data_IF_954536346943
#
_entry.id   IF_954536346943
#
_cell.length_a   1.000
_cell.length_b   1.000
_cell.length_c   1.000
_cell.angle_alpha   90.00
_cell.angle_beta   90.00
_cell.angle_gamma   90.00
#
_symmetry.space_group_name_H-M   'P 1'
#
loop_
_entity.id
_entity.type
_entity.pdbx_description
1 polymer ?
#
# COMPACT_ATOMS: atom_id res chain seq x y z
N UNK A 1 -1.98 -16.56 -16.95
CA UNK A 1 -2.18 -16.95 -14.86
C UNK A 1 -3.79 -17.25 -15.08
N UNK A 2 -4.49 -16.20 -15.40
CA UNK A 2 -6.33 -16.40 -14.89
C UNK A 2 -6.66 -17.73 -14.88
N UNK A 3 -6.50 -18.08 -16.72
CA UNK A 3 -6.80 -19.96 -16.64
C UNK A 3 -6.44 -20.91 -14.87
N UNK A 4 -4.83 -20.65 -15.25
CA UNK A 4 -4.33 -21.46 -14.30
C UNK A 4 -4.84 -21.64 -12.81
N UNK A 5 -5.19 -20.39 -12.38
CA UNK A 5 -5.58 -19.86 -11.00
C UNK A 5 -7.32 -19.49 -10.85
N UNK A 6 -7.97 -19.35 -11.53
CA UNK A 6 -9.24 -19.23 -11.64
C UNK A 6 -10.20 -19.86 -11.03
N UNK A 7 -9.79 -20.94 -10.28
CA UNK A 7 -10.71 -21.97 -9.58
C UNK A 7 -9.76 -21.82 -7.82
N UNK A 8 -9.08 -21.39 -7.84
CA UNK A 8 -8.15 -21.03 -6.57
C UNK A 8 -9.37 -19.75 -5.61
N UNK A 9 -9.32 -20.27 -4.40
CA UNK A 9 -10.39 -19.38 -3.72
C UNK A 9 -9.70 -18.54 -3.26
N UNK A 10 -8.03 -18.62 -2.96
CA UNK A 10 -7.90 -17.27 -2.56
C UNK A 10 -6.47 -16.28 -2.49
N UNK A 11 -7.27 -16.01 -4.12
CA UNK A 11 -6.48 -15.24 -4.63
C UNK A 11 -7.32 -13.83 -5.07
N UNK A 12 -6.41 -13.13 -4.95
CA UNK A 12 -6.67 -11.53 -5.13
C UNK A 12 -6.08 -11.17 -6.14
N UNK A 13 -6.47 -10.39 -7.21
CA UNK A 13 -5.70 -9.68 -8.38
C UNK A 13 -4.82 -8.11 -8.26
N UNK A 14 -3.78 -8.11 -7.94
CA UNK A 14 -3.19 -6.71 -8.52
C UNK A 14 -2.83 -7.01 -9.85
N UNK A 15 -3.30 -6.55 -10.63
CA UNK A 15 -3.35 -5.99 -12.06
C UNK A 15 -2.01 -5.74 -12.55
N UNK A 16 -1.70 -4.62 -11.59
CA UNK A 16 -0.11 -4.25 -12.19
C UNK A 16 0.44 -3.55 -10.71
N UNK A 17 1.62 -4.20 -10.09
CA UNK A 17 2.78 -3.71 -9.31
C UNK A 17 2.99 -1.99 -9.84
N UNK A 18 2.81 -1.02 -8.82
CA UNK A 18 3.48 0.63 -9.54
C UNK A 18 3.17 0.43 -11.24
N UNK A 19 2.18 0.37 -11.25
CA UNK A 19 1.88 0.67 -12.63
C UNK A 19 2.43 2.30 -13.21
N UNK A 20 2.22 3.14 -12.92
CA UNK A 20 3.30 4.61 -13.57
C UNK A 20 4.69 4.58 -13.50
N UNK A 21 5.38 2.79 -12.98
CA UNK A 21 6.80 2.52 -13.71
C UNK A 21 6.86 2.72 -15.00
N UNK A 22 5.72 1.94 -16.02
CA UNK A 22 5.74 2.12 -17.45
C UNK A 22 5.58 3.47 -17.78
N UNK A 23 5.74 4.63 -17.27
CA UNK A 23 6.25 6.07 -17.73
C UNK A 23 7.39 6.52 -16.78
N UNK A 24 7.68 5.49 -16.29
CA UNK A 24 9.29 6.02 -15.80
C UNK A 24 8.40 6.84 -14.38
N UNK A 25 7.66 6.57 -13.63
CA UNK A 25 6.99 7.40 -12.93
C UNK A 25 6.31 8.74 -12.90
N UNK A 26 6.27 8.78 -13.94
CA UNK A 26 6.10 10.35 -14.46
C UNK A 26 4.12 10.35 -14.82
N UNK A 27 3.44 10.69 -14.13
CA UNK A 27 2.24 11.59 -13.50
C UNK A 27 2.01 12.37 -14.85
N UNK A 28 0.57 12.30 -15.48
CA UNK A 28 -0.37 11.33 -15.54
C UNK A 28 0.27 10.16 -16.63
N UNK A 29 0.12 9.13 -16.51
CA UNK A 29 0.27 7.86 -17.75
C UNK A 29 -0.66 8.16 -18.62
N UNK A 30 -0.43 7.26 -19.95
CA UNK A 30 -0.76 7.71 -21.34
C UNK A 30 -2.12 7.19 -21.20
N UNK A 31 -2.90 7.43 -22.80
CA UNK A 31 -4.06 6.56 -22.63
C UNK A 31 -4.01 5.01 -23.57
N UNK A 32 -2.58 5.07 -24.12
CA UNK A 32 -2.53 3.73 -24.58
C UNK A 32 -2.01 2.78 -23.37
N UNK A 33 -1.29 3.39 -22.28
CA UNK A 33 -0.64 2.53 -21.21
C UNK A 33 -1.89 2.00 -20.13
N UNK A 34 -3.03 3.15 -20.42
CA UNK A 34 -3.80 2.70 -19.45
C UNK A 34 -4.68 1.40 -20.09
N UNK A 35 -4.77 1.40 -21.27
CA UNK A 35 -5.09 0.28 -22.30
C UNK A 35 -4.68 -0.78 -22.13
N UNK A 36 -3.23 -0.69 -22.38
CA UNK A 36 -2.65 -2.11 -22.04
C UNK A 36 -3.20 -2.93 -20.29
N UNK A 37 -2.79 -1.48 -19.62
CA UNK A 37 -3.42 -2.32 -18.30
C UNK A 37 -4.69 -2.80 -18.12
N UNK A 38 -5.46 -2.34 -18.64
CA UNK A 38 -7.22 -2.52 -19.00
C UNK A 38 -6.94 -3.93 -19.76
N UNK A 39 -6.45 -3.96 -20.41
CA UNK A 39 -6.69 -4.84 -21.14
C UNK A 39 -6.29 -6.30 -20.73
N UNK A 40 -5.09 -6.42 -20.12
CA UNK A 40 -4.52 -7.32 -18.72
C UNK A 40 -5.23 -7.61 -17.87
N UNK A 41 -6.34 -6.64 -17.00
CA UNK A 41 -7.77 -7.00 -16.40
C UNK A 41 -8.41 -7.77 -16.56
N UNK A 42 -8.95 -7.29 -18.49
CA UNK A 42 -10.09 -8.03 -18.81
C UNK A 42 -9.49 -9.43 -19.28
N UNK A 43 -8.12 -9.82 -19.52
CA UNK A 43 -7.89 -11.14 -19.94
C UNK A 43 -7.85 -11.99 -18.06
N UNK A 44 -7.95 -11.29 -17.52
CA UNK A 44 -7.62 -11.92 -16.01
C UNK A 44 -9.16 -12.47 -15.79
N UNK A 45 -10.04 -10.87 -15.97
CA UNK A 45 -11.73 -11.58 -15.28
C UNK A 45 -12.16 -12.34 -16.62
N UNK A 46 -11.83 -12.32 -18.20
CA UNK A 46 -12.39 -13.63 -18.48
C UNK A 46 -12.43 -14.80 -18.49
N UNK A 47 -10.96 -14.87 -17.38
CA UNK A 47 -10.53 -16.30 -17.24
C UNK A 47 -11.47 -16.85 -15.84
N UNK A 48 -11.27 -16.10 -14.73
CA UNK A 48 -11.92 -16.43 -13.37
C UNK A 48 -13.77 -16.29 -13.92
N UNK A 49 -14.34 -15.60 -14.54
CA UNK A 49 -15.99 -15.11 -14.60
C UNK A 49 -16.17 -13.96 -13.25
N UNK A 50 -15.55 -13.11 -13.44
CA UNK A 50 -15.85 -12.47 -11.95
C UNK A 50 -15.61 -13.30 -10.44
N UNK A 51 -15.48 -14.58 -9.99
CA UNK A 51 -15.43 -14.76 -8.68
C UNK A 51 -14.21 -14.65 -8.15
N UNK A 52 -13.25 -13.34 -8.77
CA UNK A 52 -11.94 -13.20 -7.49
C UNK A 52 -12.10 -11.62 -7.62
N UNK A 53 -11.56 -11.03 -6.92
CA UNK A 53 -11.61 -9.35 -6.84
C UNK A 53 -10.16 -9.11 -7.10
N UNK A 54 -10.70 -8.25 -7.66
CA UNK A 54 -9.23 -7.22 -8.60
C UNK A 54 -8.87 -6.05 -8.10
N UNK A 55 -7.43 -5.67 -8.10
CA UNK A 55 -7.25 -4.30 -8.09
C UNK A 55 -5.93 -3.76 -8.81
N UNK A 56 -5.43 -2.53 -8.50
CA UNK A 56 -4.52 -1.98 -9.40
C UNK A 56 -3.59 -1.64 -8.42
N UNK A 57 -2.26 -1.55 -8.22
CA UNK A 57 -1.02 -0.88 -7.21
C UNK A 57 -0.53 0.16 -7.81
N UNK A 58 -0.29 1.78 -7.57
CA UNK A 58 0.21 2.93 -7.92
C UNK A 58 1.55 2.68 -7.30
N UNK A 59 2.36 3.50 -8.15
CA UNK A 59 4.13 3.57 -7.68
C UNK A 59 4.28 4.92 -6.62
N UNK A 60 3.40 5.66 -6.74
CA UNK A 60 3.56 7.58 -6.05
C UNK A 60 2.62 7.00 -5.10
N UNK A 61 2.50 8.66 -4.55
CA UNK A 61 2.01 8.51 -2.99
C UNK A 61 0.56 8.78 -3.63
N UNK A 62 -0.72 8.09 -4.23
CA UNK A 62 -1.90 7.98 -4.74
C UNK A 62 -2.20 6.96 -4.74
N UNK A 63 -3.65 7.22 -5.17
CA UNK A 63 -4.83 6.11 -5.17
C UNK A 63 -4.65 5.50 -6.74
N UNK A 64 -4.83 4.24 -7.28
CA UNK A 64 -5.65 4.10 -8.43
C UNK A 64 -7.11 4.33 -8.67
N UNK A 65 -7.82 5.18 -8.05
CA UNK A 65 -8.66 5.23 -8.19
C UNK A 65 -8.30 6.75 -8.85
N UNK A 66 -7.43 7.41 -8.95
CA UNK A 66 -7.16 8.30 -9.65
C UNK A 66 -7.24 8.29 -11.43
N UNK A 67 -6.85 7.06 -11.79
CA UNK A 67 -7.12 6.12 -13.22
C UNK A 67 -7.44 5.33 -13.59
N UNK A 68 -8.13 4.68 -12.81
CA UNK A 68 -9.10 2.96 -12.83
C UNK A 68 -10.14 2.99 -12.05
N UNK A 69 -11.07 3.83 -11.14
CA UNK A 69 -11.99 3.80 -10.27
C UNK A 69 -13.65 3.54 -11.40
N UNK A 70 -13.45 3.96 -12.64
CA UNK A 70 -14.67 3.63 -13.26
C UNK A 70 -14.72 2.24 -13.52
N UNK A 71 -13.47 1.74 -14.06
CA UNK A 71 -13.04 0.86 -14.76
C UNK A 71 -14.19 -0.49 -13.90
N UNK A 72 -14.96 -1.08 -14.32
CA UNK A 72 -15.80 -1.90 -14.20
C UNK A 72 -15.25 -3.97 -13.67
N UNK A 73 -13.99 -3.87 -13.48
CA UNK A 73 -13.49 -5.01 -13.58
C UNK A 73 -12.34 -4.36 -12.57
N UNK A 74 -12.09 -3.04 -11.97
CA UNK A 74 -11.65 -2.57 -10.56
C UNK A 74 -12.68 -3.05 -9.12
N UNK A 75 -12.44 -4.19 -8.08
CA UNK A 75 -13.46 -3.50 -7.52
C UNK A 75 -13.41 -3.18 -6.11
N UNK A 76 -11.69 -3.10 -5.94
CA UNK A 76 -11.40 -2.07 -5.07
C UNK A 76 -10.25 -1.22 -5.15
N UNK A 77 -9.94 -0.25 -4.66
CA UNK A 77 -9.14 1.00 -5.27
C UNK A 77 -7.68 0.29 -4.21
N UNK A 78 -6.46 0.51 -4.35
CA UNK A 78 -5.65 0.88 -3.40
C UNK A 78 -4.25 1.52 -4.12
N UNK A 79 -3.79 1.98 -2.75
CA UNK A 79 -3.52 2.89 -2.65
C UNK A 79 -1.77 2.75 -2.14
N UNK A 80 -0.29 3.60 -2.85
CA UNK A 80 0.64 3.45 -1.94
C UNK A 80 0.72 5.03 -1.45
N UNK A 81 1.24 4.71 -0.16
CA UNK A 81 1.54 6.13 0.84
C UNK A 81 2.82 6.06 1.05
N UNK A 82 3.78 5.02 1.10
CA UNK A 82 4.99 4.81 1.64
C UNK A 82 6.25 5.56 0.53
N UNK A 83 7.23 6.05 1.12
CA UNK A 83 8.21 5.51 2.52
C UNK A 83 7.98 6.59 3.04
N UNK A 84 7.77 7.72 3.51
CA UNK A 84 7.68 8.91 4.56
C UNK A 84 7.05 8.40 5.74
N UNK A 85 8.06 8.83 7.08
CA UNK A 85 7.41 8.65 8.42
C UNK A 85 6.48 9.22 8.42
N UNK A 86 6.96 10.62 8.25
CA UNK A 86 6.02 12.12 7.96
C UNK A 86 5.74 13.14 6.26
N UNK A 87 4.26 12.53 5.91
CA UNK A 87 4.39 12.89 4.73
C UNK A 87 4.34 14.16 4.54
N UNK A 88 3.95 15.06 5.47
CA UNK A 88 3.86 16.50 5.70
C UNK A 88 5.10 17.23 5.85
N UNK A 89 5.86 17.04 6.93
CA UNK A 89 7.51 17.39 6.69
C UNK A 89 8.36 17.27 5.07
N UNK A 90 7.44 16.80 4.21
CA UNK A 90 7.77 16.55 2.96
C UNK A 90 7.32 17.57 1.49
N UNK A 91 5.87 17.90 2.30
CA UNK A 91 4.99 18.30 1.44
C UNK A 91 4.61 17.81 0.56
N UNK A 92 4.06 16.28 1.20
CA UNK A 92 3.15 15.38 0.93
C UNK A 92 1.85 14.82 1.51
N UNK A 93 1.00 14.51 0.86
CA UNK A 93 -0.28 14.11 1.24
C UNK A 93 -0.10 12.86 2.61
N UNK A 94 -0.76 13.00 3.48
CA UNK A 94 -0.66 11.90 4.58
C UNK A 94 -1.59 10.52 4.02
N UNK A 95 -1.63 9.72 4.27
CA UNK A 95 -2.17 8.62 3.74
C UNK A 95 -3.66 8.49 4.22
N UNK A 96 -4.19 8.91 5.24
CA UNK A 96 -5.47 9.63 5.83
C UNK A 96 -6.22 10.31 4.51
N UNK A 97 -5.61 11.21 4.11
CA UNK A 97 -6.03 11.96 3.05
C UNK A 97 -6.48 11.54 1.98
N UNK A 98 -5.35 10.77 1.41
CA UNK A 98 -5.17 10.14 0.14
C UNK A 98 -6.54 8.82 0.14
N UNK A 99 -6.87 8.38 0.99
CA UNK A 99 -7.70 7.28 1.63
C UNK A 99 -9.02 8.03 1.57
N UNK A 100 -9.56 8.72 2.19
CA UNK A 100 -10.57 9.89 2.29
C UNK A 100 -11.43 10.45 0.96
N UNK A 101 -10.55 10.64 0.34
CA UNK A 101 -10.47 11.16 -1.16
C UNK A 101 -10.90 9.91 -2.01
N UNK A 102 -10.32 8.77 -1.94
CA UNK A 102 -10.77 7.56 -2.59
C UNK A 102 -11.94 6.97 -2.05
N UNK A 103 -12.32 7.16 -0.85
CA UNK A 103 -13.23 6.83 -0.15
C UNK A 103 -14.71 7.34 -0.77
N UNK A 104 -14.21 8.46 -1.27
CA UNK A 104 -15.64 9.51 -1.34
C UNK A 104 -16.12 9.40 -2.57
N UNK A 105 -14.95 8.95 -3.01
CA UNK A 105 -15.39 9.01 -5.45
C UNK A 105 -16.72 7.53 -5.44
N UNK A 106 -17.77 8.16 -6.33
CA UNK A 106 -18.68 7.62 -6.78
C UNK A 106 -18.91 7.23 -7.91
N UNK A 107 -19.29 5.22 -8.37
CA UNK A 107 -19.62 4.99 -6.84
C UNK A 107 -18.97 4.35 -5.94
N UNK A 108 -19.35 4.88 -4.44
CA UNK A 108 -17.98 4.06 -3.38
C UNK A 108 -17.84 2.51 -4.01
N UNK A 109 -16.17 2.69 -3.82
CA UNK A 109 -15.58 1.05 -3.66
C UNK A 109 -14.75 1.06 -2.67
N UNK A 110 -14.64 0.01 -2.19
CA UNK A 110 -13.65 -0.01 -1.03
C UNK A 110 -11.99 0.69 -1.35
N UNK A 111 -11.18 0.72 -0.62
CA UNK A 111 -10.34 1.49 -0.65
C UNK A 111 -9.28 0.81 0.38
N UNK A 112 -7.94 0.28 -0.14
CA UNK A 112 -6.73 -0.29 1.04
C UNK A 112 -5.92 0.25 0.44
N UNK A 113 -4.75 0.62 1.60
CA UNK A 113 -3.40 1.19 1.73
C UNK A 113 -2.47 0.06 1.75
N UNK A 114 -2.27 -0.25 0.19
CA UNK A 114 -1.44 -1.26 -0.07
C UNK A 114 -0.12 -1.22 0.35
N UNK A 115 0.31 -0.24 0.21
CA UNK A 115 1.92 -0.35 0.27
C UNK A 115 2.29 1.31 1.39
N UNK A 116 2.05 1.05 2.59
CA UNK A 116 2.57 2.48 3.54
C UNK A 116 3.96 2.72 3.54
N UNK A 117 4.56 3.07 4.67
CA UNK A 117 5.79 2.76 5.05
C UNK A 117 6.11 1.95 5.58
N UNK A 118 7.45 1.40 5.12
CA UNK A 118 7.31 -0.29 5.60
C UNK A 118 8.65 0.02 6.57
N UNK A 119 8.22 -0.76 8.06
CA UNK A 119 9.14 -0.89 9.12
C UNK A 119 10.33 -1.28 8.90
N UNK A 120 11.33 -0.27 9.49
CA UNK A 120 12.92 -0.13 9.60
C UNK A 120 13.39 0.28 8.22
N UNK A 121 12.28 1.07 7.19
CA UNK A 121 12.78 1.74 6.04
C UNK A 121 13.12 2.84 6.24
N UNK A 122 14.28 3.56 5.80
CA UNK A 122 15.16 4.60 6.18
C UNK A 122 13.85 5.83 5.61
N UNK A 123 13.53 6.91 6.49
CA UNK A 123 12.82 7.56 6.07
C UNK A 123 13.20 8.89 4.87
N UNK A 124 11.93 8.61 3.99
CA UNK A 124 11.99 9.19 2.75
C UNK A 124 13.01 8.76 2.11
N UNK A 125 13.47 7.67 1.74
CA UNK A 125 14.84 6.94 1.35
C UNK A 125 14.76 7.02 -0.32
N UNK A 126 13.37 7.42 -0.65
CA UNK A 126 13.27 7.46 -2.11
C UNK A 126 13.70 8.86 -2.38
N UNK A 127 13.07 9.73 -1.77
CA UNK A 127 13.32 11.35 -2.13
C UNK A 127 15.27 11.86 -1.31
N UNK A 128 15.15 11.70 -0.50
CA UNK A 128 16.49 11.89 -0.28
C UNK A 128 17.64 11.23 -0.53
N UNK A 129 17.36 10.02 -0.90
CA UNK A 129 18.84 8.94 -1.76
C UNK A 129 19.61 8.71 -0.38
N UNK A 130 19.22 8.16 0.91
CA UNK A 130 19.68 7.91 1.84
C UNK A 130 19.57 7.24 2.65
N UNK A 131 20.48 6.26 2.90
CA UNK A 131 20.33 4.77 4.01
C UNK A 131 20.65 4.78 5.27
N UNK A 132 20.75 5.71 5.38
CA UNK A 132 21.78 5.67 7.25
C UNK A 132 20.82 7.16 7.88
N UNK A 133 19.63 7.81 7.67
CA UNK A 133 18.94 8.47 7.92
C UNK A 133 17.82 7.67 9.18
N UNK A 134 16.73 8.81 9.75
CA UNK A 134 15.94 7.80 10.98
C UNK A 134 15.43 6.80 10.00
N UNK A 135 15.11 5.78 10.79
CA UNK A 135 13.75 4.85 10.13
C UNK A 135 12.73 5.02 10.97
N UNK A 136 11.54 4.01 10.39
CA UNK A 136 10.49 3.86 10.62
C UNK A 136 9.91 2.67 11.80
N UNK A 137 9.98 3.30 12.84
CA UNK A 137 9.62 2.37 14.15
C UNK A 137 8.39 1.54 13.95
N UNK A 138 8.02 0.73 14.78
CA UNK A 138 6.50 0.35 15.12
C UNK A 138 5.39 1.51 15.67
N UNK A 139 5.77 2.52 15.83
CA UNK A 139 4.81 3.77 15.51
C UNK A 139 4.53 4.29 14.38
N UNK A 140 5.19 4.40 13.87
CA UNK A 140 5.56 5.01 12.12
C UNK A 140 4.07 3.93 11.85
N UNK A 141 4.57 2.78 11.87
CA UNK A 141 3.54 1.67 11.32
C UNK A 141 2.21 1.89 11.49
N UNK A 142 2.00 1.83 13.11
CA UNK A 142 0.78 1.77 13.72
C UNK A 142 0.45 2.98 13.55
N UNK A 143 0.89 4.06 12.80
CA UNK A 143 0.20 5.29 12.83
C UNK A 143 -0.41 5.34 11.49
N UNK A 144 0.14 4.91 10.42
CA UNK A 144 -0.37 4.97 9.25
C UNK A 144 -1.77 3.69 9.11
N UNK A 145 -1.53 2.43 9.94
CA UNK A 145 -2.67 1.27 9.89
C UNK A 145 -4.00 2.50 10.29
N UNK A 146 -3.72 3.23 11.39
CA UNK A 146 -5.15 3.21 12.33
C UNK A 146 -5.59 4.40 11.28
N UNK A 147 -4.83 5.66 10.73
CA UNK A 147 -4.85 6.68 10.07
C UNK A 147 -5.63 6.33 8.59
N UNK A 148 -4.99 5.03 8.52
CA UNK A 148 -5.91 4.45 6.67
C UNK A 148 -7.58 4.22 7.44
N UNK A 149 -7.68 3.01 8.33
CA UNK A 149 -8.68 2.14 8.27
C UNK A 149 -9.91 3.25 9.23
N UNK A 150 -9.12 4.21 9.66
CA UNK A 150 -10.23 5.45 10.68
C UNK A 150 -10.64 6.73 9.07
N UNK A 151 -9.99 6.50 8.70
CA UNK A 151 -10.22 7.50 6.88
C UNK A 151 -10.98 6.82 6.31
N UNK A 152 -11.38 5.46 6.44
CA UNK A 152 -12.20 4.42 5.30
C UNK A 152 -11.67 3.78 4.53
N UNK A 153 -10.35 3.23 4.81
CA UNK A 153 -9.93 1.63 4.45
C UNK A 153 -10.70 0.56 4.74
N UNK A 154 -11.07 -0.24 4.00
CA UNK A 154 -11.31 -1.70 4.35
C UNK A 154 -10.38 -2.52 5.29
N UNK A 155 -9.41 -2.09 5.28
CA UNK A 155 -8.19 -2.97 5.86
C UNK A 155 -6.82 -2.00 5.99
N UNK A 156 -5.80 -2.57 5.84
CA UNK A 156 -4.49 -2.22 5.81
C UNK A 156 -2.75 -3.37 5.46
N UNK A 157 -2.47 -2.68 5.03
CA UNK A 157 -1.55 -3.94 4.16
C UNK A 157 0.23 -3.33 4.75
N UNK A 158 0.52 -4.88 5.94
CA UNK A 158 1.84 -4.17 7.11
C UNK A 158 2.78 -4.40 5.28
N UNK A 159 3.85 -3.79 5.81
CA UNK A 159 4.90 -4.41 5.07
C UNK A 159 6.89 -3.76 5.68
N UNK A 160 7.72 -4.85 5.90
CA UNK A 160 8.58 -4.40 6.67
C UNK A 160 10.45 -4.18 5.16
N UNK A 161 11.53 -3.54 5.58
CA UNK A 161 12.38 -3.43 5.09
C UNK A 161 12.81 -4.93 4.41
N UNK A 162 13.57 -5.26 5.79
CA UNK A 162 14.04 -6.83 4.90
C UNK A 162 13.13 -7.29 4.59
N UNK A 163 11.82 -7.65 4.83
CA UNK A 163 10.84 -8.96 5.30
C UNK A 163 10.62 -9.09 3.27
N UNK A 164 9.90 -7.87 2.65
CA UNK A 164 9.35 -7.98 1.20
C UNK A 164 10.37 -8.66 0.15
N UNK A 165 11.64 -8.27 0.23
CA UNK A 165 12.72 -8.54 -0.45
C UNK A 165 13.73 -10.07 0.24
N UNK A 166 12.95 -10.50 0.76
CA UNK A 166 13.84 -11.38 1.75
C UNK A 166 15.36 -11.47 1.78
N UNK A 167 15.81 -10.85 2.45
CA UNK A 167 17.34 -9.72 2.59
C UNK A 167 17.76 -11.26 3.40
N UNK A 168 19.07 -11.36 2.91
CA UNK A 168 19.68 -12.39 3.78
C UNK A 168 21.15 -11.81 3.62
N UNK A 169 22.35 -11.64 4.55
CA UNK A 169 23.08 -10.87 4.63
C UNK A 169 24.18 -11.74 4.74
N UNK A 170 25.03 -11.39 3.44
CA UNK A 170 26.28 -12.06 3.16
C UNK A 170 27.28 -12.07 4.31
N UNK A 171 27.51 -11.21 4.85
CA UNK A 171 28.21 -10.81 6.41
C UNK A 171 27.60 -10.15 7.49
N UNK A 172 28.02 -10.37 8.81
CA UNK A 172 27.72 -9.39 9.82
C UNK A 172 27.46 -8.25 9.56
N UNK A 173 26.20 -7.22 9.66
CA UNK A 173 26.41 -5.79 9.34
C UNK A 173 26.15 -5.30 8.06
N UNK A 174 26.38 -6.30 7.28
CA UNK A 174 25.86 -5.82 6.03
C UNK A 174 24.20 -4.79 5.61
N UNK A 175 24.69 -4.17 4.89
CA UNK A 175 23.43 -2.68 4.70
C UNK A 175 23.59 -2.65 3.09
N UNK A 176 22.24 -3.01 2.50
CA UNK A 176 22.06 -2.86 1.29
C UNK A 176 22.21 -1.11 0.74
N UNK A 177 22.65 -0.58 -0.08
CA UNK A 177 23.27 0.62 -0.93
C UNK A 177 21.56 0.82 -1.26
N UNK A 178 22.01 2.24 -1.91
CA UNK A 178 20.58 2.55 -2.89
C UNK A 178 20.24 1.94 -4.71
N UNK A 179 22.05 1.73 -4.48
CA UNK A 179 21.50 0.72 -5.91
C UNK A 179 21.59 -0.81 -6.30
N UNK A 180 21.32 -1.27 -5.21
CA UNK A 180 20.87 -2.80 -5.34
C UNK A 180 19.20 -3.37 -6.00
N UNK A 181 18.88 -2.53 -6.40
CA UNK A 181 17.82 -3.45 -6.89
C UNK A 181 18.18 -4.52 -7.92
N UNK A 182 17.15 -5.27 -7.70
CA UNK A 182 15.50 -4.83 -6.98
C UNK A 182 15.28 -5.55 -5.27
N UNK A 183 16.26 -5.68 -4.76
CA UNK A 183 16.29 -5.70 -3.46
C UNK A 183 15.93 -4.73 -3.05
N UNK A 184 15.71 -3.59 -2.90
CA UNK A 184 15.87 -2.09 -2.72
C UNK A 184 17.05 -1.56 -1.26
N UNK A 185 16.47 -0.34 -0.90
CA UNK A 185 17.55 -0.06 0.23
C UNK A 185 17.12 0.10 1.17
N UNK A 186 18.50 -0.22 2.01
CA UNK A 186 18.86 -0.14 3.46
C UNK A 186 18.50 -0.98 4.38
N UNK A 187 18.18 -2.48 3.70
CA UNK A 187 17.85 -3.31 4.28
C UNK A 187 19.01 -3.84 5.16
N UNK A 188 18.88 -4.57 6.53
CA UNK A 188 19.93 -4.61 7.24
C UNK A 188 19.73 -5.71 8.46
N UNK A 189 18.90 -6.59 8.13
CA UNK A 189 18.59 -7.24 9.35
C UNK A 189 18.06 -8.90 8.23
N UNK A 190 18.19 -10.22 9.13
CA UNK A 190 17.71 -10.84 8.21
C UNK A 190 16.55 -11.26 8.28
N UNK A 191 15.57 -11.62 7.25
CA UNK A 191 14.59 -11.40 6.90
C UNK A 191 13.60 -12.34 7.69
N UNK A 192 14.06 -13.69 8.27
CA UNK A 192 13.16 -13.95 9.38
C UNK A 192 13.56 -13.67 11.00
N UNK A 193 14.52 -12.97 11.03
CA UNK A 193 14.35 -11.90 12.32
C UNK A 193 13.40 -10.86 11.84
N UNK A 194 13.29 -10.36 11.16
CA UNK A 194 12.34 -9.17 11.03
C UNK A 194 10.48 -9.31 10.51
N UNK A 195 10.35 -10.85 10.48
CA UNK A 195 8.92 -11.19 10.95
C UNK A 195 8.69 -11.47 12.46
N UNK A 196 9.35 -10.98 13.43
CA UNK A 196 9.15 -10.87 14.90
C UNK A 196 9.43 -9.19 15.01
N UNK A 197 9.32 -8.41 14.23
CA UNK A 197 9.48 -7.51 14.80
C UNK A 197 8.22 -6.85 15.71
N UNK A 198 8.69 -5.49 16.12
CA UNK A 198 7.20 -4.95 17.05
C UNK A 198 5.88 -4.66 16.36
N UNK A 199 6.19 -4.04 14.99
CA UNK A 199 5.37 -3.70 14.18
C UNK A 199 4.40 -4.90 13.61
N UNK A 200 5.30 -6.04 12.83
CA UNK A 200 4.37 -6.89 12.30
C UNK A 200 3.67 -7.68 13.52
N UNK A 201 4.45 -7.56 14.39
CA UNK A 201 3.40 -8.57 15.99
C UNK A 201 1.76 -7.32 16.68
N UNK A 202 2.09 -6.37 15.79
CA UNK A 202 1.09 -5.33 16.26
C UNK A 202 -0.27 -5.29 15.52
N UNK A 203 -0.06 -5.36 14.29
CA UNK A 203 -0.87 -5.46 13.82
C UNK A 203 -2.84 -6.33 13.78
N UNK A 204 -2.34 -6.84 14.58
CA UNK A 204 -3.24 -7.91 14.67
C UNK A 204 -4.44 -7.55 15.88
N UNK A 205 -3.77 -6.39 16.16
CA UNK A 205 -4.87 -5.68 17.35
C UNK A 205 -5.46 -4.67 16.97
N UNK A 206 -5.08 -3.61 15.41
CA UNK A 206 -5.26 -3.03 14.69
C UNK A 206 -7.31 -4.06 14.41
N UNK A 207 -6.89 -5.11 13.85
CA UNK A 207 -7.76 -5.88 13.58
C UNK A 207 -8.70 -6.98 13.95
N UNK A 208 -8.17 -7.07 15.43
CA UNK A 208 -9.17 -7.15 16.25
C UNK A 208 -10.02 -6.04 17.06
N UNK A 209 -9.09 -4.73 16.89
CA UNK A 209 -10.41 -3.74 17.08
C UNK A 209 -11.32 -3.56 16.17
N UNK A 210 -10.99 -3.22 14.78
CA UNK A 210 -11.70 -3.33 14.08
C UNK A 210 -13.29 -4.11 14.08
N UNK A 211 -12.60 -5.54 13.79
CA UNK A 211 -13.55 -6.57 14.11
C UNK A 211 -14.54 -6.58 15.47
N UNK A 212 -14.49 -5.93 16.42
CA UNK A 212 -14.81 -5.66 17.83
C UNK A 212 -16.24 -5.48 17.56
N UNK A 213 -16.64 -4.15 16.49
CA UNK A 213 -17.70 -3.73 15.98
C UNK A 213 -18.68 -4.46 14.96
N UNK A 214 -19.43 -4.03 14.90
CA UNK A 214 -20.44 -4.16 13.20
C UNK A 214 -19.46 -3.73 12.32
N UNK A 215 -18.94 -4.55 11.66
CA UNK A 215 -17.99 -4.04 10.36
C UNK A 215 -18.26 -3.56 9.09
N UNK A 216 -19.64 -3.53 8.40
CA UNK A 216 -19.95 -3.52 7.67
C UNK A 216 -20.92 -2.03 7.43
N UNK A 217 -20.92 -1.93 8.76
CA UNK A 217 -21.70 0.01 9.48
C UNK A 217 -20.93 0.98 9.51
N UNK A 218 -19.77 0.54 9.63
CA UNK A 218 -18.65 1.50 10.12
C UNK A 218 -18.38 2.31 9.27
N UNK A 219 -18.33 3.65 9.69
CA UNK A 219 -17.92 5.01 8.62
C UNK A 219 -17.00 6.08 9.21
N UNK A 220 -16.28 6.33 8.57
CA UNK A 220 -15.39 7.49 8.84
C UNK A 220 -16.51 8.50 9.32
N UNK A 221 -16.10 9.23 10.79
CA UNK A 221 -16.99 10.41 11.03
C UNK A 221 -15.67 11.42 12.04
N UNK A 222 -15.60 12.25 11.15
CA UNK A 222 -14.80 13.36 12.05
C UNK A 222 -15.63 14.24 13.08
N UNK A 223 -16.92 14.22 12.64
CA UNK A 223 -17.79 15.15 13.86
C UNK A 223 -17.70 14.89 15.36
N UNK A 224 -16.63 13.15 15.72
CA UNK A 224 -16.65 12.96 16.80
C UNK A 224 -15.83 13.31 17.23
N UNK A 225 -14.71 14.32 16.69
CA UNK A 225 -13.99 15.00 17.46
C UNK A 225 -14.10 16.59 17.96
N UNK A 226 -14.58 16.53 19.12
CA UNK A 226 -14.81 17.85 19.49
C UNK A 226 -13.52 18.76 20.23
N UNK A 227 -13.34 19.75 19.39
CA UNK A 227 -12.02 20.81 19.59
C UNK A 227 -11.77 21.71 18.36
N UNK A 228 -10.64 22.76 18.94
CA UNK A 228 -10.03 23.31 17.33
C UNK A 228 -9.27 22.60 16.79
N UNK A 229 -9.64 22.34 15.44
CA UNK A 229 -9.00 21.98 14.18
C UNK A 229 -7.85 23.12 14.30
N UNK A 230 -6.59 22.00 14.53
CA UNK A 230 -4.45 22.62 15.08
C UNK A 230 -4.28 22.73 13.49
#
# INVERSE_FOLDING_TARGET
MGRRYASEPHVVWIVSGEYDAINGFKLPIQPAQKQLLIAVARGLRDAHGGTQLMTMHPGAARSSAVDFHDGPWLDFNMLQSGHLIDSTAHQLPENYTLIAQAYRRKPIKPVLDGEPIYEDTPDAVWLLKHIHGPRAGPDAVRRRAYWAVLSGACGHTYGHNDVYGFFTPAFPGQVLSLSTWPRGPGQRSHWREALEAPGATQMQHLRRLIESRPFLTQIPDHTLVTGPES
#
